data_IF_308677651764
#
_entry.id   IF_308677651764
#
_cell.length_a   1.000
_cell.length_b   1.000
_cell.length_c   1.000
_cell.angle_alpha   90.00
_cell.angle_beta   90.00
_cell.angle_gamma   90.00
#
_symmetry.space_group_name_H-M   'P 1'
#
loop_
_entity.id
_entity.type
_entity.pdbx_description
1 polymer ?
#
# COMPACT_ATOMS: atom_id res chain seq x y z
N UNK A 1 -14.89 -5.74 23.06
CA UNK A 1 -14.27 -4.73 22.83
C UNK A 1 -12.17 -4.54 22.03
N UNK A 2 -12.57 -4.51 21.49
CA UNK A 2 -11.13 -5.05 20.58
C UNK A 2 -10.76 -3.92 19.77
N UNK A 3 -9.57 -3.73 20.81
CA UNK A 3 -8.66 -2.41 20.45
C UNK A 3 -7.76 -2.72 19.04
N UNK A 4 -8.60 -1.55 18.23
CA UNK A 4 -8.02 -1.79 17.06
C UNK A 4 -7.12 -0.61 17.02
N UNK A 5 -5.74 -1.38 16.80
CA UNK A 5 -4.32 -0.56 17.04
C UNK A 5 -4.62 0.49 16.22
N UNK A 6 -4.02 1.50 16.27
CA UNK A 6 -3.37 3.27 15.94
C UNK A 6 -3.22 2.64 14.56
N UNK A 7 -4.05 2.80 14.16
CA UNK A 7 -3.33 2.77 11.84
C UNK A 7 -2.67 4.21 12.14
N UNK A 8 -1.24 4.32 11.69
CA UNK A 8 -0.26 4.74 11.29
C UNK A 8 -0.70 5.50 9.82
N UNK A 9 -1.52 6.77 9.15
CA UNK A 9 -1.31 6.79 8.13
C UNK A 9 -0.19 7.26 7.05
N UNK A 10 0.41 7.02 6.69
CA UNK A 10 1.49 7.54 5.94
C UNK A 10 1.50 7.69 4.62
N UNK A 11 2.28 8.76 3.94
CA UNK A 11 1.92 8.85 2.61
C UNK A 11 3.37 8.30 1.92
N UNK A 12 2.91 7.48 0.75
CA UNK A 12 4.26 6.90 0.37
C UNK A 12 4.29 6.73 -0.83
N UNK A 13 5.30 6.71 -2.14
CA UNK A 13 5.32 6.36 -3.58
C UNK A 13 5.47 5.22 -3.98
N UNK A 14 4.38 4.34 -4.97
CA UNK A 14 4.53 3.41 -5.37
C UNK A 14 5.79 3.23 -6.45
N UNK A 15 6.66 2.52 -6.08
CA UNK A 15 7.73 2.71 -7.04
C UNK A 15 7.97 1.50 -8.33
N UNK A 16 7.32 0.05 -7.70
CA UNK A 16 7.26 -0.89 -8.29
C UNK A 16 6.00 -1.98 -8.36
N UNK A 17 5.17 -2.44 -9.28
CA UNK A 17 3.97 -3.28 -9.01
C UNK A 17 4.24 -4.68 -9.21
N UNK A 18 4.65 -5.55 -8.03
CA UNK A 18 4.50 -7.08 -8.31
C UNK A 18 3.45 -7.67 -8.76
N UNK A 19 3.52 -9.23 -9.36
CA UNK A 19 2.16 -9.94 -9.77
C UNK A 19 1.75 -10.48 -8.51
N UNK A 20 1.72 -10.41 -7.59
CA UNK A 20 0.83 -11.07 -6.62
C UNK A 20 -0.23 -10.10 -5.81
N UNK A 21 -0.24 -8.86 -6.62
CA UNK A 21 -0.84 -7.59 -5.84
C UNK A 21 -0.10 -7.10 -4.45
N UNK A 22 1.30 -6.95 -4.41
CA UNK A 22 1.84 -6.86 -3.82
C UNK A 22 2.75 -5.45 -4.92
N UNK A 23 2.71 -4.35 -3.70
CA UNK A 23 3.25 -3.05 -4.56
C UNK A 23 4.72 -3.07 -3.42
N UNK A 24 5.89 -2.38 -3.81
CA UNK A 24 7.07 -1.93 -3.00
C UNK A 24 6.74 -0.58 -3.18
N UNK A 25 6.77 0.48 -2.28
CA UNK A 25 6.38 1.83 -1.87
C UNK A 25 7.55 2.06 -1.15
N UNK A 26 8.30 3.42 -1.55
CA UNK A 26 8.75 4.10 -1.02
C UNK A 26 8.15 4.93 -0.09
N UNK A 27 8.53 5.31 1.27
CA UNK A 27 8.20 6.24 2.27
C UNK A 27 8.78 7.33 1.87
N UNK A 28 8.49 8.44 2.64
CA UNK A 28 9.04 10.04 2.47
C UNK A 28 10.47 9.88 3.05
N UNK A 29 10.41 8.72 4.31
CA UNK A 29 11.90 8.70 4.73
C UNK A 29 13.14 7.88 4.24
N UNK A 30 12.48 7.64 3.18
CA UNK A 30 13.37 6.73 2.20
C UNK A 30 13.63 4.99 2.27
N UNK A 31 12.48 4.65 3.33
CA UNK A 31 12.30 3.23 3.40
C UNK A 31 11.64 2.93 2.09
N UNK A 32 12.14 1.38 1.95
CA UNK A 32 11.16 0.36 0.98
C UNK A 32 10.42 -0.45 1.70
N UNK A 33 9.25 -0.51 1.71
CA UNK A 33 8.10 -1.02 1.82
C UNK A 33 7.27 -2.25 0.93
N UNK A 34 7.13 -3.64 1.30
CA UNK A 34 6.20 -4.09 0.58
C UNK A 34 5.26 -4.06 1.00
N UNK A 35 4.35 -3.40 0.62
CA UNK A 35 2.64 -3.43 0.87
C UNK A 35 1.74 -3.82 0.12
N UNK A 36 0.64 -4.50 0.25
CA UNK A 36 -0.54 -5.25 -0.27
C UNK A 36 -2.04 -4.45 -0.40
N UNK A 37 -2.55 -4.72 -1.69
CA UNK A 37 -3.72 -3.83 -1.72
C UNK A 37 -4.82 -4.34 -0.64
N UNK A 38 -5.48 -3.25 0.14
CA UNK A 38 -6.62 -3.34 0.86
C UNK A 38 -7.75 -4.39 0.22
N UNK A 39 -8.20 -5.37 0.93
CA UNK A 39 -9.54 -5.61 0.06
C UNK A 39 -10.99 -4.85 -0.25
N UNK A 40 -10.75 -4.06 0.59
CA UNK A 40 -11.66 -2.45 0.16
C UNK A 40 -11.31 -2.47 -1.49
N UNK A 41 -10.01 -2.04 -1.82
CA UNK A 41 -10.12 -1.47 -3.43
C UNK A 41 -9.75 -2.51 -4.12
N UNK A 42 -9.47 -4.22 -4.20
CA UNK A 42 -9.87 -5.18 -5.01
C UNK A 42 -11.99 -4.68 -4.90
N UNK A 43 -12.41 -4.71 -4.10
CA UNK A 43 -13.83 -4.80 -4.39
C UNK A 43 -14.42 -3.88 -4.77
N UNK A 44 -14.22 -2.62 -5.07
CA UNK A 44 -13.82 -1.73 -5.66
C UNK A 44 -13.42 -1.74 -7.12
N UNK A 45 -12.71 -2.96 -7.25
CA UNK A 45 -11.19 -3.29 -8.72
C UNK A 45 -10.48 -1.27 -9.08
N UNK A 46 -10.19 -0.66 -7.64
CA UNK A 46 -8.98 0.34 -8.17
C UNK A 46 -7.75 -0.36 -8.39
N UNK A 47 -7.53 0.29 -9.78
CA UNK A 47 -6.16 -0.31 -10.27
C UNK A 47 -5.25 0.72 -10.12
N UNK A 48 -3.88 -0.32 -9.10
CA UNK A 48 -2.67 1.18 -8.75
C UNK A 48 -1.47 0.90 -10.37
N UNK A 49 -1.34 2.10 -10.28
CA UNK A 49 -0.46 1.59 -11.40
C UNK A 49 0.98 2.38 -10.78
N UNK A 50 2.46 1.90 -11.57
CA UNK A 50 3.66 1.94 -11.03
C UNK A 50 4.07 3.77 -10.92
N UNK A 51 3.95 4.07 -9.97
CA UNK A 51 4.21 5.61 -9.76
C UNK A 51 3.02 6.58 -9.40
N UNK A 52 1.88 5.84 -8.42
CA UNK A 52 1.35 6.65 -7.71
C UNK A 52 1.66 6.87 -5.86
#
# INVERSE_FOLDING_TARGET
>A
MSVKEEVIEVKAKVTECLPNASFRIELENGHKVLAYISGKMRKYFIRILPGD
#
